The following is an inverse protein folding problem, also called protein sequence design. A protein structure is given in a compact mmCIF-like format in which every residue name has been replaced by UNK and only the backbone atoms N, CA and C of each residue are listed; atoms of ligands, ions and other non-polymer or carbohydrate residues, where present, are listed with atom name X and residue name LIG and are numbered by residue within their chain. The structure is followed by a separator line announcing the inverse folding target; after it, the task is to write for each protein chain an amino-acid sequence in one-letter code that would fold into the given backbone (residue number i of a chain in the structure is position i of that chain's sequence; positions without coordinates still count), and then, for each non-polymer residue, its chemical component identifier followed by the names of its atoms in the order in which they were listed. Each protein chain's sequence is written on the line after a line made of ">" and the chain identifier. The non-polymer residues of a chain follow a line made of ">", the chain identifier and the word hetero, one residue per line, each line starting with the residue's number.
data_IF_226556804895
#
_entry.id   IF_226556804895
#
_cell.length_a   1.000
_cell.length_b   1.000
_cell.length_c   1.000
_cell.angle_alpha   90.00
_cell.angle_beta   90.00
_cell.angle_gamma   90.00
#
_symmetry.space_group_name_H-M   'P 1'
#
loop_
_entity.id
_entity.type
_entity.pdbx_description
1 polymer ?
#
# COMPACT_ATOMS: atom_id res chain seq x y z
N UNK A 1 13.95 -15.90 -4.29
CA UNK A 1 12.77 -15.35 -3.15
C UNK A 1 12.23 -14.49 -3.27
N UNK A 2 11.16 -14.37 -3.30
CA UNK A 2 10.41 -12.86 -3.75
C UNK A 2 9.60 -12.68 -2.45
N UNK A 3 10.10 -11.90 -1.22
CA UNK A 3 9.29 -11.65 -0.06
C UNK A 3 8.56 -10.44 -0.05
N UNK A 4 7.41 -10.45 -0.22
CA UNK A 4 6.79 -9.29 0.16
C UNK A 4 6.08 -8.27 1.50
N UNK A 5 5.86 -7.49 1.95
CA UNK A 5 5.45 -6.89 3.07
C UNK A 5 3.66 -6.23 3.20
N UNK A 6 3.01 -6.83 4.38
CA UNK A 6 2.12 -6.60 4.43
C UNK A 6 1.94 -5.14 4.86
N UNK A 7 1.19 -4.68 4.50
CA UNK A 7 0.44 -3.54 4.85
C UNK A 7 -0.31 -3.56 6.17
N UNK A 8 -0.74 -4.86 6.63
CA UNK A 8 -1.35 -5.29 7.89
C UNK A 8 -0.58 -4.97 9.00
N UNK A 9 0.59 -4.42 9.19
CA UNK A 9 1.84 -4.32 9.85
C UNK A 9 1.66 -3.24 10.67
N UNK A 10 0.99 -1.80 9.92
CA UNK A 10 0.67 -0.76 10.20
C UNK A 10 -1.14 -0.39 9.90
N UNK A 11 -1.76 -1.08 10.45
CA UNK A 11 -3.21 -1.83 11.17
C UNK A 11 -4.00 0.09 11.34
N UNK A 12 -3.51 0.64 11.91
CA UNK A 12 -3.49 2.04 12.41
C UNK A 12 -3.35 3.17 11.06
N UNK A 13 -2.79 2.95 10.22
CA UNK A 13 -2.46 3.90 9.27
C UNK A 13 -3.56 3.95 8.00
N UNK A 14 -3.51 4.58 7.17
CA UNK A 14 -4.49 4.55 5.76
C UNK A 14 -3.50 3.90 5.14
N UNK A 15 -4.07 3.42 4.14
CA UNK A 15 -3.04 2.33 3.00
C UNK A 15 -2.40 2.97 2.16
N UNK A 16 -2.32 4.49 1.89
CA UNK A 16 -1.40 5.10 1.10
C UNK A 16 0.00 4.98 1.55
N UNK A 17 -0.49 5.93 3.29
CA UNK A 17 0.42 5.98 4.29
C UNK A 17 1.23 4.76 4.56
N UNK A 18 0.49 3.62 4.57
CA UNK A 18 1.07 2.26 5.13
C UNK A 18 2.05 1.76 3.71
N UNK A 19 1.63 2.07 2.87
CA UNK A 19 2.16 1.22 1.27
C UNK A 19 3.49 1.97 1.46
N UNK A 20 3.37 3.61 0.90
CA UNK A 20 4.73 4.35 0.94
C UNK A 20 5.56 4.20 2.07
N UNK A 21 4.99 3.98 3.58
CA UNK A 21 6.48 3.91 4.60
C UNK A 21 7.01 2.07 3.69
N UNK A 22 6.68 1.15 3.91
CA UNK A 22 7.32 0.27 3.37
C UNK A 22 7.79 0.27 1.94
N UNK A 23 7.56 1.46 1.37
CA UNK A 23 8.27 1.78 -0.23
C UNK A 23 9.66 1.90 0.45
N UNK A 24 9.42 3.36 1.08
CA UNK A 24 10.53 4.15 1.51
C UNK A 24 11.77 3.05 2.64
N UNK A 25 11.10 1.96 3.46
CA UNK A 25 12.05 0.71 3.69
C UNK A 25 12.99 0.00 2.79
N UNK A 26 12.35 0.34 1.38
CA UNK A 26 13.40 -0.21 0.35
C UNK A 26 12.69 -1.69 0.08
N UNK A 27 11.05 -1.46 0.36
CA UNK A 27 10.50 -3.41 -0.35
C UNK A 27 9.75 -2.87 -1.57
N UNK A 28 10.04 -3.59 -2.77
CA UNK A 28 9.58 -3.45 -3.72
C UNK A 28 8.01 -4.62 -4.03
N UNK A 29 7.70 -4.98 -3.27
CA UNK A 29 6.97 -5.75 -3.09
C UNK A 29 5.48 -5.86 -2.06
N UNK A 30 4.28 -5.43 -2.08
CA UNK A 30 3.45 -5.16 -0.72
C UNK A 30 1.94 -5.37 -1.02
N UNK A 31 1.95 -6.00 -0.10
CA UNK A 31 0.22 -7.47 0.15
C UNK A 31 -0.65 -5.81 0.72
N UNK A 32 -1.75 -4.93 0.14
CA UNK A 32 -2.02 -4.55 0.02
C UNK A 32 -3.36 -5.21 1.34
N UNK A 33 -3.46 -4.71 2.44
CA UNK A 33 -4.91 -5.42 2.98
C UNK A 33 -6.32 -4.31 2.96
N UNK A 34 -7.18 -5.14 2.58
CA UNK A 34 -8.25 -4.36 2.24
C UNK A 34 -9.04 -3.94 3.55
N UNK A 35 -8.65 -4.15 4.79
CA UNK A 35 -9.64 -3.56 6.34
C UNK A 35 -8.45 -2.48 6.47
N UNK A 36 -7.84 -2.01 6.11
CA UNK A 36 -7.01 -0.45 6.25
C UNK A 36 -8.01 0.57 5.76
N UNK A 37 -8.01 1.75 6.11
CA UNK A 37 -8.29 2.76 6.29
C UNK A 37 -8.02 3.30 4.80
N UNK A 38 -9.28 3.70 4.18
CA UNK A 38 -8.90 4.30 2.34
C UNK A 38 -8.85 2.75 1.39
N UNK A 39 -8.52 1.56 1.82
CA UNK A 39 -9.04 0.48 1.24
C UNK A 39 -9.70 -0.71 1.51
N UNK A 40 -10.73 -0.34 3.04
CA UNK A 40 -11.94 -1.14 2.86
C UNK A 40 -12.99 -0.92 1.92
N UNK A 41 -13.50 -2.09 1.51
CA UNK A 41 -14.23 -2.16 0.28
C UNK A 41 -15.75 -0.81 -0.13
N UNK A 42 -15.75 -0.51 1.35
CA UNK A 42 -16.83 0.54 1.69
C UNK A 42 -16.44 2.04 1.49
N UNK A 43 -14.69 2.24 1.74
CA UNK A 43 -14.17 3.31 1.73
C UNK A 43 -12.99 3.46 0.66
N UNK A 44 -13.03 2.59 -0.28
CA UNK A 44 -11.97 2.45 -1.13
C UNK A 44 -12.16 3.56 -2.08
N UNK A 45 -11.75 4.85 -2.76
CA UNK A 45 -11.57 5.55 -3.77
C UNK A 45 -10.91 5.88 -5.08
N UNK A 46 -11.37 6.37 -6.04
CA UNK A 46 -10.57 6.67 -7.19
C UNK A 46 -9.66 7.19 -6.52
N UNK A 47 -8.99 8.35 -6.11
CA UNK A 47 -8.12 9.05 -5.62
C UNK A 47 -7.47 7.83 -4.81
N UNK A 48 -7.93 6.93 -4.15
CA UNK A 48 -6.61 5.89 -3.19
C UNK A 48 -6.16 5.12 -4.16
N UNK A 49 -6.88 4.98 -4.88
CA UNK A 49 -6.44 3.86 -6.46
C UNK A 49 -5.27 4.26 -7.05
N UNK A 50 -5.36 5.98 -7.05
CA UNK A 50 -4.56 7.18 -8.15
C UNK A 50 -3.70 6.66 -7.40
N UNK A 51 -3.22 7.57 -6.19
CA UNK A 51 -2.50 7.26 -5.22
C UNK A 51 -1.29 6.40 -4.79
N UNK A 52 -2.18 5.00 -4.86
CA UNK A 52 -1.33 3.47 -4.68
C UNK A 52 -0.90 3.41 -6.03
N UNK A 53 -1.01 4.08 -7.28
CA UNK A 53 -0.39 3.56 -8.76
C UNK A 53 0.45 4.51 -9.05
N UNK A 54 0.89 5.60 -8.88
CA UNK A 54 1.44 6.75 -8.28
C UNK A 54 3.01 6.13 -7.56
N UNK A 55 2.45 5.59 -6.34
CA UNK A 55 3.55 4.88 -5.52
C UNK A 55 4.18 3.91 -6.02
N UNK A 56 3.80 2.41 -7.08
CA UNK A 56 4.45 1.67 -7.73
C UNK A 56 5.33 2.19 -8.58
N UNK A 57 4.71 3.81 -9.27
CA UNK A 57 5.54 4.09 -10.79
C UNK A 57 6.74 5.08 -9.97
N UNK A 58 6.68 5.20 -9.09
CA UNK A 58 7.75 6.37 -8.04
C UNK A 58 8.65 5.18 -7.55
N UNK A 59 8.37 3.99 -6.99
CA UNK A 59 9.12 3.31 -6.28
C UNK A 59 9.21 1.39 -7.03
N UNK A 60 8.99 1.80 -8.44
CA UNK A 60 8.92 0.31 -8.62
C UNK A 60 8.25 -0.57 -8.15
N UNK A 61 7.42 -0.78 -7.40
CA UNK A 61 6.04 -1.57 -7.00
C UNK A 61 5.22 -2.74 -7.39
N UNK A 62 5.35 -3.54 -6.68
CA UNK A 62 4.60 -4.60 -7.11
C UNK A 62 3.47 -5.12 -5.37
N UNK A 63 2.38 -4.24 -6.08
CA UNK A 63 1.06 -4.73 -5.39
C UNK A 63 0.54 -6.30 -5.11
#
# INVERSE_FOLDING_TARGET
>A
MNIGVSTLLFGSWDIVAAAGEIAAMGHQRIELFCQLPGFHPDEVTETTIKRLLELAREYDLEY
#
